data_IF_517767690527
#
_entry.id   IF_517767690527
#
_cell.length_a   1.000
_cell.length_b   1.000
_cell.length_c   1.000
_cell.angle_alpha   90.00
_cell.angle_beta   90.00
_cell.angle_gamma   90.00
#
_symmetry.space_group_name_H-M   'P 1'
#
loop_
_entity.id
_entity.type
_entity.pdbx_description
1 polymer ?
#
# COMPACT_ATOMS: atom_id res chain seq x y z
N UNK A 1 19.06 -8.86 -4.33
CA UNK A 1 19.60 -9.33 -5.50
C UNK A 1 19.07 -10.87 -5.35
N UNK A 2 19.21 -11.60 -4.05
CA UNK A 2 19.10 -12.98 -4.50
C UNK A 2 17.09 -13.63 -4.79
N UNK A 3 16.38 -12.68 -4.39
CA UNK A 3 14.79 -12.52 -4.84
C UNK A 3 14.94 -12.06 -6.20
N UNK A 4 15.31 -11.56 -6.94
CA UNK A 4 15.33 -11.01 -8.10
C UNK A 4 15.92 -12.70 -8.62
N UNK A 5 17.03 -13.19 -8.38
CA UNK A 5 17.68 -13.94 -9.22
C UNK A 5 16.95 -15.34 -8.90
N UNK A 6 16.34 -15.48 -7.92
CA UNK A 6 15.30 -16.83 -8.13
C UNK A 6 14.10 -16.49 -8.84
N UNK A 7 13.30 -15.46 -8.99
CA UNK A 7 12.47 -15.02 -9.92
C UNK A 7 12.66 -15.05 -11.37
N UNK A 8 13.58 -14.42 -11.77
CA UNK A 8 14.14 -14.75 -12.80
C UNK A 8 14.72 -16.31 -13.43
N UNK A 9 15.50 -16.58 -12.61
CA UNK A 9 15.17 -18.40 -13.00
C UNK A 9 14.07 -18.97 -13.17
N UNK A 10 12.72 -18.79 -12.26
CA UNK A 10 11.54 -19.83 -11.96
C UNK A 10 11.52 -19.49 -13.94
N UNK A 11 11.54 -18.24 -14.05
CA UNK A 11 10.45 -17.34 -15.64
C UNK A 11 11.42 -17.12 -16.56
N UNK A 12 12.69 -18.00 -16.94
CA UNK A 12 13.25 -17.31 -17.66
C UNK A 12 12.83 -17.91 -19.34
N UNK A 13 12.21 -18.52 -19.39
CA UNK A 13 11.04 -19.32 -20.53
C UNK A 13 10.36 -18.05 -20.84
N UNK A 14 9.68 -17.11 -19.81
CA UNK A 14 8.49 -15.90 -20.40
C UNK A 14 9.18 -14.48 -20.70
N UNK A 15 10.39 -14.28 -19.70
CA UNK A 15 10.81 -13.16 -19.60
C UNK A 15 11.80 -13.02 -20.87
N UNK A 16 11.46 -12.45 -21.76
CA UNK A 16 12.91 -11.82 -23.01
C UNK A 16 13.69 -10.64 -22.28
N UNK A 17 14.74 -11.45 -21.91
CA UNK A 17 16.20 -10.51 -21.99
C UNK A 17 16.80 -9.98 -22.62
N UNK A 18 16.24 -9.63 -24.23
CA UNK A 18 16.93 -8.91 -24.89
C UNK A 18 18.42 -9.14 -25.41
N UNK A 19 18.82 -10.43 -24.78
CA UNK A 19 20.03 -10.63 -25.04
C UNK A 19 21.06 -10.32 -23.86
N UNK A 20 20.86 -9.76 -22.78
CA UNK A 20 20.90 -9.97 -21.65
C UNK A 20 21.09 -11.04 -20.63
N UNK A 21 22.11 -11.29 -19.95
CA UNK A 21 22.32 -12.55 -18.93
C UNK A 21 22.24 -11.86 -17.87
N UNK A 22 21.90 -13.21 -17.07
CA UNK A 22 22.04 -13.20 -15.53
C UNK A 22 22.73 -12.32 -14.93
N UNK A 23 24.21 -11.83 -15.42
CA UNK A 23 24.99 -11.07 -14.62
C UNK A 23 25.11 -9.66 -15.12
N UNK A 24 24.85 -9.50 -16.20
CA UNK A 24 24.30 -8.55 -17.01
C UNK A 24 23.32 -7.48 -16.11
N UNK A 25 22.22 -8.26 -16.01
CA UNK A 25 20.92 -7.67 -15.24
C UNK A 25 21.19 -7.47 -13.68
N UNK A 26 22.22 -8.41 -12.97
CA UNK A 26 22.47 -8.18 -11.67
C UNK A 26 23.30 -6.70 -11.90
N UNK A 27 24.29 -6.47 -13.01
CA UNK A 27 24.86 -5.39 -12.38
C UNK A 27 24.62 -4.13 -12.86
N UNK A 28 23.36 -4.15 -14.37
CA UNK A 28 22.50 -3.30 -13.88
C UNK A 28 21.61 -2.74 -13.01
N UNK A 29 21.30 -3.65 -12.24
CA UNK A 29 20.02 -3.75 -10.57
C UNK A 29 20.90 -2.88 -9.75
N UNK A 30 22.57 -3.45 -9.51
CA UNK A 30 22.95 -2.83 -8.50
C UNK A 30 23.57 -1.65 -8.75
N UNK A 31 23.79 -1.28 -9.99
CA UNK A 31 23.84 -0.23 -10.95
C UNK A 31 23.08 0.99 -10.23
N UNK A 32 21.69 0.80 -10.37
CA UNK A 32 20.69 1.46 -10.24
C UNK A 32 19.74 1.60 -8.86
N UNK A 33 20.82 0.43 -8.19
CA UNK A 33 20.64 0.71 -6.81
C UNK A 33 21.73 1.57 -5.78
N UNK A 34 22.77 2.01 -6.26
CA UNK A 34 24.02 2.04 -6.24
C UNK A 34 23.25 3.75 -6.40
N UNK A 35 22.11 3.97 -6.89
CA UNK A 35 21.71 5.84 -7.32
C UNK A 35 20.94 6.32 -5.90
N UNK A 36 20.94 6.11 -4.92
CA UNK A 36 20.84 6.38 -3.52
C UNK A 36 21.36 7.41 -2.33
N UNK A 37 22.02 8.21 -3.09
CA UNK A 37 22.12 9.74 -2.28
C UNK A 37 20.88 10.85 -2.37
N UNK A 38 20.61 11.36 -1.41
CA UNK A 38 19.67 12.50 -1.16
C UNK A 38 20.40 13.47 -0.13
N UNK A 39 19.75 14.95 -0.54
CA UNK A 39 19.87 15.96 0.50
C UNK A 39 18.70 16.42 1.45
N UNK A 40 19.59 16.03 2.29
CA UNK A 40 18.12 17.19 3.72
C UNK A 40 19.16 18.03 4.74
N UNK A 41 18.84 19.32 4.71
CA UNK A 41 19.20 20.24 5.75
C UNK A 41 20.52 20.49 5.01
N UNK A 42 21.03 20.69 4.01
CA UNK A 42 22.21 20.93 3.35
C UNK A 42 23.21 19.50 2.99
N UNK A 43 22.83 18.74 4.31
CA UNK A 43 23.36 17.63 4.48
C UNK A 43 23.69 16.40 3.27
N UNK A 44 24.44 15.67 2.45
CA UNK A 44 24.31 14.88 1.71
C UNK A 44 24.17 12.87 2.44
N UNK A 45 23.30 12.72 2.80
CA UNK A 45 22.69 11.08 2.76
C UNK A 45 22.63 9.96 1.91
N UNK A 46 23.44 8.58 2.11
CA UNK A 46 23.39 7.64 1.61
C UNK A 46 22.68 6.60 2.08
N UNK A 47 21.80 6.10 1.46
CA UNK A 47 20.72 5.08 2.27
C UNK A 47 21.31 3.67 2.37
N UNK A 48 22.41 3.36 3.33
CA UNK A 48 22.81 1.85 3.54
C UNK A 48 22.05 0.70 3.67
N UNK A 49 21.17 0.65 3.89
CA UNK A 49 19.96 -0.03 3.66
C UNK A 49 18.86 0.12 3.31
N UNK A 50 18.52 -0.98 2.89
CA UNK A 50 16.91 -1.42 2.08
C UNK A 50 16.69 -0.48 0.90
N UNK A 51 15.90 0.08 0.57
CA UNK A 51 15.61 0.19 -1.25
C UNK A 51 15.00 1.88 -1.33
N UNK A 52 15.95 2.78 -1.57
CA UNK A 52 15.40 3.83 -1.47
C UNK A 52 14.09 4.29 -2.52
N UNK A 53 13.35 5.04 -1.60
CA UNK A 53 11.75 5.82 -1.65
C UNK A 53 12.25 6.83 -2.81
N UNK A 54 11.49 6.53 -4.40
CA UNK A 54 11.80 7.60 -5.50
C UNK A 54 12.62 7.04 -6.33
N UNK A 55 13.33 5.98 -6.35
CA UNK A 55 14.31 5.07 -7.08
C UNK A 55 12.89 4.30 -7.75
N UNK A 56 12.69 4.55 -9.08
CA UNK A 56 11.38 3.51 -9.90
C UNK A 56 11.53 1.99 -9.75
N UNK A 57 12.39 1.41 -9.80
CA UNK A 57 12.13 0.01 -9.60
C UNK A 57 12.24 -0.60 -8.24
N UNK A 58 12.19 0.25 -6.96
CA UNK A 58 12.61 0.20 -5.31
C UNK A 58 11.01 -0.39 -5.52
N UNK A 59 9.78 -0.63 -5.37
CA UNK A 59 8.54 -0.54 -5.75
C UNK A 59 8.65 -2.06 -5.95
N UNK A 60 8.78 -2.43 -7.14
CA UNK A 60 8.86 -3.76 -7.42
C UNK A 60 9.61 -4.97 -6.74
N UNK A 61 11.04 -4.51 -6.40
CA UNK A 61 12.14 -5.11 -5.97
C UNK A 61 11.30 -5.35 -4.77
N UNK A 62 10.26 -4.42 -3.83
CA UNK A 62 10.06 -4.38 -2.77
C UNK A 62 8.76 -5.85 -2.48
N UNK A 63 7.91 -5.93 -3.96
CA UNK A 63 6.78 -6.86 -3.95
C UNK A 63 8.06 -8.07 -4.59
N UNK A 64 8.73 -8.37 -4.80
CA UNK A 64 9.41 -9.08 -5.25
C UNK A 64 9.78 -10.54 -3.79
N UNK A 65 10.48 -8.86 -3.17
CA UNK A 65 10.84 -9.55 -1.87
C UNK A 65 10.24 -9.65 -0.62
N UNK A 66 9.44 -9.13 -0.42
CA UNK A 66 8.13 -9.69 0.16
C UNK A 66 6.97 -11.00 -0.42
N UNK A 67 7.23 -11.35 -1.52
CA UNK A 67 6.58 -12.22 -2.12
C UNK A 67 7.37 -13.82 -1.64
N UNK A 68 8.69 -13.28 -1.61
CA UNK A 68 9.71 -14.35 -1.40
C UNK A 68 9.46 -14.91 0.23
N UNK A 69 9.41 -14.04 1.51
CA UNK A 69 8.80 -14.25 2.29
C UNK A 69 7.88 -14.86 2.74
N UNK A 70 7.09 -14.54 2.38
CA UNK A 70 5.24 -14.45 1.98
C UNK A 70 5.17 -15.97 1.73
N UNK A 71 6.14 -16.61 0.22
CA UNK A 71 5.79 -18.25 0.18
C UNK A 71 6.10 -19.07 1.14
N UNK A 72 7.16 -18.47 2.20
CA UNK A 72 7.89 -19.14 3.38
C UNK A 72 7.29 -19.44 4.86
N UNK A 73 6.35 -18.34 4.58
CA UNK A 73 5.27 -18.10 6.20
C UNK A 73 4.03 -18.20 5.72
N UNK A 74 3.44 -18.42 4.78
CA UNK A 74 2.14 -18.88 4.86
C UNK A 74 1.71 -20.47 4.95
N UNK A 75 0.52 -20.84 6.18
CA UNK A 75 0.12 -21.75 6.52
C UNK A 75 -1.11 -22.36 6.18
N UNK A 76 -1.84 -23.24 6.27
CA UNK A 76 -2.77 -24.54 6.36
C UNK A 76 -3.80 -23.42 6.82
N UNK A 77 -3.74 -22.97 7.99
CA UNK A 77 -5.19 -21.98 8.83
C UNK A 77 -5.39 -20.62 8.12
N UNK A 78 -4.39 -19.97 7.17
CA UNK A 78 -4.80 -18.59 6.16
C UNK A 78 -5.77 -18.82 5.14
N UNK A 79 -7.10 -18.36 5.19
CA UNK A 79 -8.30 -18.38 4.69
C UNK A 79 -8.26 -17.60 3.02
N UNK A 80 -7.89 -16.52 3.57
CA UNK A 80 -7.83 -15.22 2.96
C UNK A 80 -6.36 -14.74 2.66
N UNK A 81 -5.70 -14.17 2.05
CA UNK A 81 -4.44 -13.39 1.99
C UNK A 81 -4.03 -12.55 0.71
N UNK A 82 -4.46 -11.24 0.70
CA UNK A 82 -4.00 -10.37 0.15
C UNK A 82 -3.25 -9.42 0.55
N UNK A 83 -2.71 -8.82 -0.77
CA UNK A 83 -1.06 -7.96 -0.14
C UNK A 83 -1.27 -6.40 -1.49
N UNK A 84 -1.15 -5.41 -0.69
CA UNK A 84 -1.25 -3.98 -1.31
C UNK A 84 -0.06 -3.53 -1.15
N UNK A 85 0.89 -3.62 -1.55
CA UNK A 85 2.62 -3.19 -2.06
C UNK A 85 3.16 -3.72 -0.44
N UNK A 86 2.73 -2.67 0.69
CA UNK A 86 2.90 -2.99 2.08
C UNK A 86 1.77 -3.51 3.11
N UNK A 87 0.83 -2.76 2.92
CA UNK A 87 -0.36 -3.34 3.48
C UNK A 87 -0.74 -4.78 3.35
N UNK A 88 -0.92 -5.44 4.24
CA UNK A 88 -1.65 -6.71 3.98
C UNK A 88 -3.01 -7.08 4.69
N UNK A 89 -4.01 -7.44 4.19
CA UNK A 89 -5.37 -7.88 4.52
C UNK A 89 -5.36 -9.86 4.81
N UNK A 90 -5.32 -10.22 5.73
CA UNK A 90 -5.86 -11.49 5.83
C UNK A 90 -6.51 -12.06 6.70
N UNK A 91 -7.49 -13.50 6.29
CA UNK A 91 -8.34 -13.80 7.36
C UNK A 91 -7.82 -15.29 7.67
N UNK A 92 -7.71 -15.19 8.62
CA UNK A 92 -7.26 -16.26 9.54
C UNK A 92 -8.41 -17.54 9.59
N UNK A 93 -8.27 -19.05 10.23
CA UNK A 93 -9.33 -19.64 10.33
C UNK A 93 -9.75 -19.35 12.04
N UNK A 94 -8.56 -19.16 13.01
CA UNK A 94 -8.31 -18.78 14.19
C UNK A 94 -7.57 -18.24 14.19
N UNK A 95 -7.35 -17.29 15.88
CA UNK A 95 -6.31 -16.38 16.05
C UNK A 95 -4.56 -16.58 15.99
N UNK A 96 -4.47 -18.03 16.67
CA UNK A 96 -3.70 -18.51 16.76
C UNK A 96 -2.45 -18.97 15.59
N UNK A 97 -3.62 -19.16 14.73
CA UNK A 97 -2.97 -19.88 13.54
C UNK A 97 -2.28 -18.00 12.70
N UNK A 98 -3.14 -17.01 12.86
CA UNK A 98 -2.58 -15.86 12.88
C UNK A 98 -1.24 -15.32 13.22
N UNK A 99 -1.38 -15.82 14.65
CA UNK A 99 -0.13 -15.48 15.19
C UNK A 99 0.92 -16.19 15.13
N UNK A 100 1.14 -17.35 15.10
CA UNK A 100 2.05 -18.63 14.04
C UNK A 100 2.58 -17.98 12.66
N UNK A 101 1.37 -17.51 12.09
CA UNK A 101 1.81 -16.75 10.29
C UNK A 101 2.62 -15.46 11.06
N UNK A 102 2.47 -14.98 11.50
CA UNK A 102 3.43 -13.52 12.16
C UNK A 102 4.49 -13.37 12.66
N UNK A 103 4.70 -14.65 13.77
CA UNK A 103 5.96 -15.37 14.51
C UNK A 103 7.32 -15.70 12.27
N UNK A 104 6.35 -16.74 11.83
CA UNK A 104 6.88 -17.40 10.80
C UNK A 104 7.62 -16.01 9.63
N UNK A 105 6.82 -14.91 9.54
CA UNK A 105 6.66 -13.57 8.78
C UNK A 105 8.19 -12.97 9.24
N UNK A 106 8.01 -12.68 10.89
CA UNK A 106 9.20 -12.09 11.41
C UNK A 106 10.53 -12.95 11.91
N UNK A 107 10.35 -14.51 11.81
CA UNK A 107 11.74 -15.02 11.59
C UNK A 107 12.63 -15.14 10.18
N UNK A 108 11.86 -14.59 9.10
CA UNK A 108 12.73 -14.29 7.99
C UNK A 108 14.15 -13.40 7.94
N UNK A 109 13.67 -12.08 7.92
CA UNK A 109 14.65 -11.25 7.98
C UNK A 109 14.36 -10.43 9.12
N UNK A 110 15.57 -10.75 10.32
CA UNK A 110 15.67 -9.84 11.27
C UNK A 110 15.32 -7.63 10.86
N UNK A 111 15.14 -7.80 10.03
CA UNK A 111 15.29 -6.13 9.37
C UNK A 111 13.45 -5.88 8.82
N UNK A 112 12.67 -7.05 8.79
CA UNK A 112 11.71 -6.53 8.12
C UNK A 112 10.69 -7.00 9.16
N UNK A 113 10.28 -6.18 9.79
CA UNK A 113 9.03 -6.43 11.07
C UNK A 113 7.55 -6.38 10.56
N UNK A 114 6.93 -7.51 10.36
CA UNK A 114 5.27 -7.57 10.56
C UNK A 114 4.77 -7.21 11.70
N UNK A 115 3.51 -6.30 11.75
CA UNK A 115 2.86 -6.33 12.46
C UNK A 115 1.44 -6.58 11.92
N UNK A 116 0.60 -6.71 12.99
CA UNK A 116 -1.05 -6.77 12.97
C UNK A 116 -2.06 -6.11 13.47
N UNK A 117 -2.86 -5.32 13.12
CA UNK A 117 -4.10 -5.00 13.32
C UNK A 117 -5.49 -5.82 13.62
N UNK A 118 -5.90 -5.76 14.71
CA UNK A 118 -7.26 -6.60 14.88
C UNK A 118 -8.69 -5.50 14.59
N UNK A 119 -9.59 -5.80 14.55
CA UNK A 119 -10.62 -5.76 14.03
C UNK A 119 -10.67 -4.50 15.40
N UNK A 120 -11.72 -3.54 15.32
CA UNK A 120 -12.54 -2.48 16.43
C UNK A 120 -13.62 -3.24 16.85
N UNK A 121 -13.98 -2.87 18.15
CA UNK A 121 -15.32 -3.11 19.04
C UNK A 121 -16.88 -3.50 17.70
N UNK A 122 -16.63 -2.38 16.89
CA UNK A 122 -17.93 -2.80 15.97
C UNK A 122 -17.34 -4.06 14.68
N UNK A 123 -16.39 -4.40 14.44
CA UNK A 123 -15.63 -5.67 13.96
C UNK A 123 -15.51 -5.33 12.72
N UNK A 124 -14.94 -4.00 12.50
CA UNK A 124 -14.37 -3.64 11.51
C UNK A 124 -12.49 -3.10 11.51
N UNK A 125 -12.01 -4.33 10.18
CA UNK A 125 -10.80 -3.42 10.35
C UNK A 125 -10.51 -2.34 9.01
N UNK A 126 -9.70 -1.59 9.37
CA UNK A 126 -8.77 -0.34 8.24
C UNK A 126 -8.15 -1.46 7.60
N UNK A 127 -8.19 -1.12 6.63
CA UNK A 127 -7.55 -0.83 5.04
C UNK A 127 -7.30 -0.62 4.29
N UNK A 128 -6.31 0.40 3.48
CA UNK A 128 -6.05 1.52 2.57
C UNK A 128 -6.77 2.74 3.20
N UNK A 129 -7.72 3.02 2.55
CA UNK A 129 -9.04 4.14 2.31
C UNK A 129 -10.47 3.31 2.85
N UNK A 130 -9.91 2.13 3.40
CA UNK A 130 -11.39 1.59 3.79
C UNK A 130 -11.45 1.02 5.27
N UNK A 131 -12.56 0.81 5.79
CA UNK A 131 -13.38 -0.24 7.05
C UNK A 131 -13.60 -1.52 6.02
N UNK A 132 -13.00 -2.42 6.94
CA UNK A 132 -13.53 -3.98 6.17
C UNK A 132 -14.13 -4.54 7.05
N UNK A 133 -15.58 -5.13 7.32
CA UNK A 133 -15.87 -5.96 8.26
C UNK A 133 -16.73 -7.15 7.70
N UNK A 134 -16.75 -7.93 8.23
CA UNK A 134 -17.45 -9.48 7.53
C UNK A 134 -18.27 -9.96 8.83
N UNK A 135 -19.74 -9.95 8.30
CA UNK A 135 -20.93 -9.81 9.14
C UNK A 135 -21.75 -11.22 8.74
N UNK A 136 -21.77 -12.24 9.02
CA UNK A 136 -22.99 -12.62 9.13
C UNK A 136 -23.33 -12.91 7.13
N UNK A 137 -22.16 -13.70 6.90
CA UNK A 137 -21.36 -13.49 5.45
C UNK A 137 -21.75 -12.51 4.29
N UNK A 138 -21.91 -11.55 5.04
CA UNK A 138 -21.76 -9.87 4.52
C UNK A 138 -20.66 -9.15 4.57
N UNK A 139 -20.48 -8.57 3.22
CA UNK A 139 -19.13 -8.18 3.42
C UNK A 139 -19.49 -6.41 3.30
N UNK A 140 -18.78 -5.49 4.71
CA UNK A 140 -19.36 -4.11 5.01
C UNK A 140 -18.43 -3.84 4.72
N UNK A 141 -18.43 -2.53 3.86
CA UNK A 141 -17.46 -1.33 3.54
C UNK A 141 -17.72 -0.13 3.96
N UNK A 142 -16.86 0.63 4.97
CA UNK A 142 -16.98 2.11 5.15
C UNK A 142 -15.68 3.05 4.25
N UNK A 143 -15.88 4.35 4.00
CA UNK A 143 -14.81 4.70 3.70
C UNK A 143 -14.09 4.87 4.93
N UNK A 144 -12.22 5.16 5.02
CA UNK A 144 -11.90 5.61 6.18
C UNK A 144 -10.30 6.51 5.49
N UNK A 145 -10.39 7.30 6.73
CA UNK A 145 -9.23 7.71 6.56
C UNK A 145 -8.07 7.54 7.47
N UNK A 146 -7.24 7.49 7.22
CA UNK A 146 -5.67 7.08 7.70
C UNK A 146 -5.38 8.61 8.77
N UNK A 147 -5.24 8.06 10.53
CA UNK A 147 -5.02 9.40 11.22
C UNK A 147 -4.32 10.15 10.41
N UNK A 148 -3.14 9.68 9.82
CA UNK A 148 -2.05 10.31 9.85
C UNK A 148 -2.15 10.90 8.31
N UNK A 149 -3.51 11.18 7.48
CA UNK A 149 -3.98 11.90 6.41
C UNK A 149 -4.10 13.57 6.88
N UNK A 150 -3.38 14.53 6.28
CA UNK A 150 -3.54 15.76 6.50
C UNK A 150 -4.47 16.24 6.13
N UNK A 151 -5.57 15.45 5.15
CA UNK A 151 -6.71 16.02 4.43
C UNK A 151 -6.32 17.00 3.26
N UNK A 152 -4.93 17.13 3.09
CA UNK A 152 -4.55 17.82 1.84
C UNK A 152 -4.97 17.70 0.51
N UNK A 153 -6.15 18.17 -0.02
CA UNK A 153 -6.23 18.13 -1.38
C UNK A 153 -5.25 19.56 -2.46
N UNK A 154 -5.59 19.10 -3.97
CA UNK A 154 -5.56 20.30 -4.74
C UNK A 154 -6.44 21.35 -3.85
N UNK A 155 -5.79 22.81 -3.91
CA UNK A 155 -6.56 23.81 -3.11
C UNK A 155 -7.13 24.84 -4.10
N UNK A 156 -8.74 24.56 -3.58
CA UNK A 156 -9.62 25.78 -4.86
C UNK A 156 -8.56 27.11 -5.28
N UNK A 157 -7.72 27.76 -4.60
CA UNK A 157 -7.05 28.58 -5.28
C UNK A 157 -6.01 28.57 -5.99
N UNK A 158 -5.47 27.32 -5.92
CA UNK A 158 -4.00 26.84 -6.49
C UNK A 158 -4.80 27.32 -7.86
N UNK A 159 -3.06 27.69 -8.76
CA UNK A 159 -3.01 27.86 -10.29
C UNK A 159 -3.44 26.96 -10.97
N UNK A 160 -3.74 26.13 -11.08
CA UNK A 160 -4.32 24.81 -11.98
C UNK A 160 -5.53 24.85 -12.49
N UNK A 161 -5.76 24.58 -13.82
CA UNK A 161 -7.07 24.49 -14.57
C UNK A 161 -8.12 24.17 -14.31
N UNK A 162 -9.39 25.30 -13.73
CA UNK A 162 -10.81 24.62 -12.86
C UNK A 162 -11.11 23.06 -13.13
N UNK A 163 -11.00 22.59 -14.68
CA UNK A 163 -11.30 21.47 -14.79
C UNK A 163 -10.90 20.22 -13.72
N UNK A 164 -9.34 20.29 -13.39
CA UNK A 164 -8.60 19.70 -12.48
C UNK A 164 -9.50 19.50 -10.96
N UNK A 165 -9.93 20.83 -10.67
CA UNK A 165 -10.03 21.48 -9.45
C UNK A 165 -11.53 20.70 -9.25
N UNK A 166 -12.08 20.73 -9.95
CA UNK A 166 -13.82 20.16 -10.46
C UNK A 166 -13.70 18.15 -10.49
N UNK A 167 -12.70 17.72 -11.42
CA UNK A 167 -11.94 16.32 -10.94
C UNK A 167 -11.87 15.94 -9.94
N UNK A 168 -10.70 17.05 -9.23
CA UNK A 168 -10.41 16.43 -7.69
C UNK A 168 -11.26 15.89 -6.64
N UNK A 169 -12.54 17.11 -6.80
CA UNK A 169 -13.79 16.54 -5.96
C UNK A 169 -14.76 15.92 -6.48
N UNK A 170 -14.86 15.65 -8.03
CA UNK A 170 -15.66 14.89 -7.96
C UNK A 170 -14.89 13.36 -8.14
N UNK A 171 -13.62 13.22 -8.21
CA UNK A 171 -13.23 11.98 -7.79
C UNK A 171 -12.90 11.58 -6.30
N UNK A 172 -12.92 12.36 -5.49
CA UNK A 172 -13.23 12.39 -4.14
C UNK A 172 -14.58 11.38 -3.67
N UNK A 173 -15.83 12.17 -4.14
CA UNK A 173 -16.92 11.82 -3.98
C UNK A 173 -17.49 10.75 -4.09
N UNK A 174 -17.16 10.78 -5.87
CA UNK A 174 -17.41 9.02 -6.23
C UNK A 174 -16.43 7.97 -6.05
N UNK A 175 -14.90 8.25 -5.21
CA UNK A 175 -14.36 7.06 -4.60
C UNK A 175 -15.28 6.98 -3.44
N UNK A 176 -15.62 7.44 -2.68
CA UNK A 176 -16.42 7.30 -1.45
C UNK A 176 -17.59 6.22 -1.56
N UNK A 177 -18.56 7.53 -2.76
CA UNK A 177 -19.56 6.22 -3.12
C UNK A 177 -19.17 4.74 -3.46
N UNK A 178 -18.09 4.60 -3.98
CA UNK A 178 -18.00 3.02 -4.97
C UNK A 178 -16.82 2.50 -3.26
N UNK A 179 -16.79 2.74 -2.60
CA UNK A 179 -16.28 2.54 -1.64
C UNK A 179 -17.20 2.06 -0.21
N UNK A 180 -18.04 2.63 -0.26
CA UNK A 180 -18.53 2.33 0.70
C UNK A 180 -20.06 1.87 0.43
N UNK A 181 -20.93 0.27 1.10
CA UNK A 181 -21.43 -0.27 1.14
C UNK A 181 -23.01 0.02 1.37
N UNK A 182 -22.91 1.29 2.27
CA UNK A 182 -23.71 1.89 2.64
C UNK A 182 -23.90 3.86 2.77
N UNK A 183 -24.86 4.24 3.02
CA UNK A 183 -24.33 5.58 3.52
C UNK A 183 -24.47 5.68 4.98
N UNK A 184 -23.98 6.89 5.36
CA UNK A 184 -23.28 7.35 6.80
C UNK A 184 -23.45 8.66 6.57
N UNK A 185 -23.66 9.67 7.54
CA UNK A 185 -24.19 10.95 7.96
C UNK A 185 -22.46 11.33 8.73
N UNK A 186 -22.23 10.69 9.22
CA UNK A 186 -20.38 10.85 9.75
C UNK A 186 -19.94 11.10 8.57
N UNK A 187 -19.50 10.02 7.60
CA UNK A 187 -18.67 9.76 6.41
C UNK A 187 -19.22 11.24 5.69
N UNK A 188 -20.21 11.68 5.15
CA UNK A 188 -20.56 12.44 4.24
C UNK A 188 -20.16 14.34 4.70
N UNK A 189 -20.40 14.33 6.19
CA UNK A 189 -20.03 15.34 6.69
C UNK A 189 -18.50 15.04 7.02
N UNK A 190 -17.77 14.10 7.82
CA UNK A 190 -16.14 14.19 7.59
C UNK A 190 -15.72 14.77 5.71
N UNK A 191 -16.22 13.78 4.83
CA UNK A 191 -15.98 14.61 3.20
C UNK A 191 -16.53 15.76 3.14
N UNK A 192 -17.96 16.66 3.77
CA UNK A 192 -17.87 17.81 3.65
C UNK A 192 -17.01 18.74 4.10
N UNK A 193 -16.61 18.62 5.23
CA UNK A 193 -15.01 19.03 5.77
C UNK A 193 -13.71 19.05 5.71
N UNK A 194 -13.86 18.24 4.72
CA UNK A 194 -12.14 18.01 3.79
C UNK A 194 -12.64 19.00 3.01
N UNK A 195 -13.26 18.90 2.23
CA UNK A 195 -13.19 20.09 0.68
C UNK A 195 -13.53 21.44 1.51
N UNK A 196 -14.24 21.58 2.38
CA UNK A 196 -14.23 23.28 3.09
C UNK A 196 -12.95 23.83 3.45
N UNK A 197 -11.92 22.59 3.93
CA UNK A 197 -10.79 23.10 4.87
C UNK A 197 -10.12 23.22 3.35
N UNK A 198 -10.19 22.86 2.36
CA UNK A 198 -9.48 22.84 1.06
C UNK A 198 -10.23 23.90 0.28
N UNK A 199 -11.16 25.16 0.64
CA UNK A 199 -12.15 26.07 -0.24
C UNK A 199 -12.95 25.65 -0.61
N UNK A 200 -13.14 24.65 -0.76
CA UNK A 200 -14.36 24.39 -1.95
C UNK A 200 -15.48 24.37 -1.46
N UNK A 201 -16.22 25.55 -1.98
CA UNK A 201 -17.51 25.53 -1.61
C UNK A 201 -18.57 25.30 -2.16
N UNK A 202 -19.62 24.60 -1.64
CA UNK A 202 -21.17 23.96 -1.97
C UNK A 202 -21.63 24.77 -2.59
N UNK A 203 -21.25 25.90 -2.80
CA UNK A 203 -22.32 27.15 -3.58
C UNK A 203 -22.79 26.65 -4.40
N UNK A 204 -23.68 26.00 -5.12
CA UNK A 204 -24.96 26.10 -6.06
C UNK A 204 -24.36 25.54 -7.66
N UNK A 205 -25.37 24.65 -7.85
CA UNK A 205 -25.39 23.78 -9.21
C UNK A 205 -27.12 24.69 -9.34
#
# INVERSE_FOLDING_TARGET
MLAMCELLQKHQGEVQTFGLGENDLRELLLATLACNIFQFDEEFYAQKRGLAMGLRISPLLAIVYLDRIERKSLISGILFYKRYIDDVFVISSNADELHIMLENLNECDPNVKFTSELPDEDGFLPFLNTKVRIYQSKKQFRWYKKPQSKNILLHSRSAHPLYMEVDMVRNFVVTKKRTCSEDSEKVDESVKQILEDNEYTTVEA
#
